data_IF_733498153883
#
_entry.id   IF_733498153883
#
_cell.length_a   1.000
_cell.length_b   1.000
_cell.length_c   1.000
_cell.angle_alpha   90.00
_cell.angle_beta   90.00
_cell.angle_gamma   90.00
#
_symmetry.space_group_name_H-M   'P 1'
#
loop_
_entity.id
_entity.type
_entity.pdbx_description
1 polymer ?
#
# COMPACT_ATOMS: atom_id res chain seq x y z
N UNK A 1 -13.65 0.55 22.19
CA UNK A 1 -14.96 0.30 22.98
C UNK A 1 -15.74 0.65 22.62
N UNK A 2 -16.71 0.41 22.22
CA UNK A 2 -18.62 0.19 22.24
C UNK A 2 -19.19 0.41 23.22
N UNK A 3 -19.97 1.23 23.52
CA UNK A 3 -21.14 0.58 24.31
C UNK A 3 -21.91 -0.80 24.33
N UNK A 4 -22.54 -1.42 25.44
CA UNK A 4 -22.23 -2.91 25.31
C UNK A 4 -24.25 -2.80 25.04
N UNK A 5 -24.51 -2.87 23.93
CA UNK A 5 -25.95 -3.36 23.67
C UNK A 5 -26.59 -4.22 24.59
N UNK A 6 -26.24 -5.49 24.94
CA UNK A 6 -26.48 -6.17 25.93
C UNK A 6 -26.72 -6.02 27.63
N UNK A 7 -25.92 -5.04 27.88
CA UNK A 7 -25.74 -5.00 29.39
C UNK A 7 -25.58 -3.27 29.60
N UNK A 8 -26.43 -2.64 30.01
CA UNK A 8 -26.55 -1.18 30.13
C UNK A 8 -25.16 -0.57 31.57
N UNK A 9 -24.79 0.44 30.92
CA UNK A 9 -23.83 1.25 31.47
C UNK A 9 -22.65 0.34 31.33
N UNK A 10 -22.14 -0.80 30.56
CA UNK A 10 -20.75 -1.36 30.64
C UNK A 10 -20.67 -1.05 29.31
N UNK A 11 -19.32 -1.59 28.69
CA UNK A 11 -18.22 -1.08 27.68
C UNK A 11 -17.82 -2.36 26.85
N UNK A 12 -17.63 -2.96 26.05
CA UNK A 12 -17.52 -4.11 25.42
C UNK A 12 -16.32 -3.77 24.39
N UNK A 13 -15.17 -4.35 23.95
CA UNK A 13 -14.34 -4.57 22.76
C UNK A 13 -14.53 -4.82 21.37
N UNK A 14 -14.83 -3.69 20.94
CA UNK A 14 -15.00 -4.35 18.67
C UNK A 14 -13.74 -5.36 18.83
N UNK A 15 -13.83 -6.46 18.36
CA UNK A 15 -13.03 -6.67 17.82
C UNK A 15 -12.31 -6.46 16.36
N UNK A 16 -12.80 -5.80 15.42
CA UNK A 16 -13.46 -5.82 14.15
C UNK A 16 -13.24 -7.07 13.85
N UNK A 17 -13.08 -8.22 14.28
CA UNK A 17 -13.44 -9.82 13.81
C UNK A 17 -14.79 -9.77 13.45
N UNK A 18 -14.99 -10.81 12.00
CA UNK A 18 -16.07 -11.09 11.84
C UNK A 18 -16.47 -12.26 12.21
N UNK A 19 -17.49 -13.02 13.02
CA UNK A 19 -18.04 -14.95 12.74
C UNK A 19 -19.40 -14.83 12.73
N UNK A 20 -19.53 -16.40 12.14
CA UNK A 20 -20.97 -16.72 12.04
C UNK A 20 -21.14 -18.05 13.40
N UNK A 21 -21.85 -18.02 13.48
CA UNK A 21 -22.64 -18.90 14.47
C UNK A 21 -23.54 -20.58 13.81
N UNK A 22 -22.44 -21.60 14.02
CA UNK A 22 -22.18 -22.70 13.26
C UNK A 22 -23.97 -23.56 14.08
N UNK A 23 -24.25 -24.72 13.04
CA UNK A 23 -25.59 -25.35 14.01
C UNK A 23 -24.78 -26.01 15.02
N UNK A 24 -23.50 -26.28 15.55
CA UNK A 24 -22.61 -27.14 16.45
C UNK A 24 -22.83 -26.12 17.39
N UNK A 25 -22.78 -24.54 17.64
CA UNK A 25 -22.83 -24.00 18.95
C UNK A 25 -21.05 -23.36 18.81
N UNK A 26 -20.65 -23.64 17.69
CA UNK A 26 -18.77 -23.02 17.47
C UNK A 26 -19.44 -21.67 16.51
N UNK A 27 -18.52 -20.79 16.94
CA UNK A 27 -18.05 -19.69 16.04
C UNK A 27 -17.17 -19.96 14.80
N UNK A 28 -17.39 -19.67 13.93
CA UNK A 28 -16.25 -19.91 12.50
C UNK A 28 -16.18 -18.02 12.08
N UNK A 29 -14.74 -18.24 12.38
CA UNK A 29 -14.12 -17.19 11.73
C UNK A 29 -14.26 -16.63 10.32
N UNK A 30 -14.84 -15.62 9.94
CA UNK A 30 -14.92 -15.08 8.37
C UNK A 30 -14.14 -14.28 7.84
N UNK A 31 -13.11 -13.77 8.76
CA UNK A 31 -12.15 -12.56 8.55
C UNK A 31 -12.64 -10.98 9.46
N UNK A 32 -11.44 -10.47 9.03
CA UNK A 32 -12.13 -8.70 9.86
C UNK A 32 -13.02 -7.93 8.73
N UNK A 33 -14.05 -7.25 10.03
CA UNK A 33 -14.08 -6.12 9.05
C UNK A 33 -13.29 -5.07 9.15
N UNK A 34 -12.54 -4.52 9.44
CA UNK A 34 -11.33 -3.52 9.16
C UNK A 34 -10.36 -3.89 8.18
N UNK A 35 -9.62 -3.20 7.38
CA UNK A 35 -9.15 -3.27 6.47
C UNK A 35 -7.42 -3.66 7.36
N UNK A 36 -7.57 -4.01 8.48
CA UNK A 36 -5.89 -4.17 9.37
C UNK A 36 -5.46 -5.43 8.69
N UNK A 37 -4.19 -5.33 8.30
CA UNK A 37 -3.23 -6.37 7.31
C UNK A 37 -1.97 -6.78 8.48
N UNK A 38 -1.62 -8.29 8.44
CA UNK A 38 -0.06 -8.25 9.09
C UNK A 38 0.51 -8.25 7.76
N UNK A 39 1.39 -7.87 7.64
CA UNK A 39 2.39 -7.74 6.74
C UNK A 39 3.96 -7.46 7.44
N UNK A 40 4.79 -8.62 6.86
CA UNK A 40 6.02 -8.87 7.71
C UNK A 40 6.04 -8.89 9.55
N UNK A 41 4.56 -9.32 9.59
CA UNK A 41 4.62 -9.47 11.63
C UNK A 41 4.28 -8.27 11.87
N UNK A 42 4.16 -7.15 11.32
CA UNK A 42 3.45 -5.95 11.74
C UNK A 42 2.23 -5.65 11.38
N UNK A 43 1.35 -5.12 12.57
CA UNK A 43 -0.28 -5.32 12.46
C UNK A 43 -0.25 -3.62 11.57
N UNK A 44 -0.92 -3.67 10.87
CA UNK A 44 -0.82 -2.08 9.85
C UNK A 44 -2.63 -1.89 9.76
N UNK A 45 -2.91 -0.70 9.62
CA UNK A 45 -4.19 0.10 9.39
C UNK A 45 -3.96 0.52 7.94
N UNK A 46 -4.43 0.01 6.98
CA UNK A 46 -4.23 0.23 5.70
C UNK A 46 -5.15 2.15 5.88
N UNK A 47 -5.89 2.04 6.39
CA UNK A 47 -6.79 3.44 6.72
C UNK A 47 -5.72 4.76 6.98
N UNK A 48 -4.97 4.61 8.40
CA UNK A 48 -4.27 5.61 8.84
C UNK A 48 -3.24 5.71 7.67
N UNK A 49 -2.68 4.82 6.64
CA UNK A 49 -1.81 5.00 5.67
C UNK A 49 -2.53 6.24 4.18
N UNK A 50 -3.88 5.57 4.22
CA UNK A 50 -4.57 6.44 3.29
C UNK A 50 -4.80 7.80 3.76
N UNK A 51 -4.86 7.66 4.70
CA UNK A 51 -5.26 9.41 5.56
C UNK A 51 -4.19 10.34 5.45
N UNK A 52 -2.67 9.36 5.70
CA UNK A 52 -2.09 10.12 5.44
C UNK A 52 -1.32 10.71 4.23
N UNK A 53 -1.83 9.75 3.17
CA UNK A 53 -1.59 10.04 1.85
C UNK A 53 -2.31 11.45 0.95
N UNK A 54 -3.96 11.55 1.51
CA UNK A 54 -4.57 12.24 1.40
C UNK A 54 -4.66 13.82 1.58
N UNK A 55 -3.45 13.97 3.34
CA UNK A 55 -3.08 15.10 3.30
C UNK A 55 -1.81 15.91 2.91
N UNK A 56 -1.68 14.78 1.81
CA UNK A 56 -0.26 15.17 1.36
C UNK A 56 -0.71 16.32 0.32
N UNK A 57 -1.74 16.45 -0.31
CA UNK A 57 -1.69 17.17 -1.68
C UNK A 57 -3.40 17.34 -1.73
N UNK A 58 -3.90 18.28 -1.99
CA UNK A 58 -5.16 19.06 -2.60
C UNK A 58 -5.73 18.30 -3.91
N UNK A 59 -4.68 18.04 -4.35
CA UNK A 59 -5.06 17.06 -5.60
C UNK A 59 -5.62 15.69 -5.67
N UNK A 60 -5.15 15.11 -4.70
CA UNK A 60 -5.85 13.86 -4.33
C UNK A 60 -6.66 13.73 -3.93
N UNK A 61 -8.08 12.96 -4.96
CA UNK A 61 -9.51 12.84 -4.26
C UNK A 61 -9.45 11.27 -3.69
N UNK A 62 -9.18 10.28 -4.00
CA UNK A 62 -9.54 8.85 -3.23
C UNK A 62 -7.67 8.30 -3.06
N UNK A 63 -7.51 7.39 -2.05
CA UNK A 63 -6.71 7.08 -1.96
C UNK A 63 -6.82 5.20 -1.41
N UNK A 64 -6.67 4.75 -2.02
CA UNK A 64 -6.58 2.96 -1.58
C UNK A 64 -5.21 2.69 -1.25
N UNK A 65 -5.55 1.62 -0.14
CA UNK A 65 -3.34 1.13 0.31
C UNK A 65 -4.68 -0.70 0.13
N UNK A 66 -3.39 -1.51 -0.55
CA UNK A 66 -3.69 -2.90 -0.61
C UNK A 66 -2.34 -3.52 -0.44
N UNK A 67 -2.31 -4.81 0.11
CA UNK A 67 -1.37 -5.23 -0.01
C UNK A 67 -0.74 -6.31 -1.07
N UNK A 68 0.06 -6.04 -1.90
CA UNK A 68 0.26 -7.09 -3.05
C UNK A 68 1.12 -7.87 -3.06
N UNK A 69 1.14 -9.05 -3.59
CA UNK A 69 2.61 -10.22 -3.57
C UNK A 69 3.78 -9.71 -4.51
N UNK A 70 4.76 -9.28 -4.55
CA UNK A 70 5.76 -9.13 -5.24
C UNK A 70 6.93 -9.61 -5.21
N UNK A 71 7.70 -10.45 -6.00
CA UNK A 71 8.82 -12.00 -5.57
C UNK A 71 8.56 -12.24 -4.29
N UNK A 72 7.73 -13.18 -4.07
CA UNK A 72 6.90 -13.91 -3.07
C UNK A 72 7.18 -12.95 -1.74
N UNK A 73 6.91 -11.68 -1.79
CA UNK A 73 6.60 -10.69 -0.38
C UNK A 73 5.09 -10.01 -0.82
N UNK A 74 4.80 -9.69 0.83
CA UNK A 74 3.94 -9.23 0.46
C UNK A 74 3.73 -6.79 0.76
N UNK A 75 3.90 -6.57 -0.23
CA UNK A 75 4.30 -5.10 -0.65
C UNK A 75 2.91 -3.86 0.01
N UNK A 76 3.05 -3.31 0.40
CA UNK A 76 2.21 -2.12 0.27
C UNK A 76 2.00 -1.27 -0.74
N UNK A 77 0.66 -1.29 -1.38
CA UNK A 77 0.66 -0.28 -3.16
C UNK A 77 -0.35 0.57 -2.85
N UNK A 78 -0.17 1.62 -2.69
CA UNK A 78 -0.98 2.91 -2.70
C UNK A 78 -1.52 3.06 -4.40
N UNK A 79 -2.91 2.91 -4.32
CA UNK A 79 -4.05 3.20 -5.50
C UNK A 79 -4.34 5.01 -5.12
N UNK A 80 -3.94 5.72 -6.25
CA UNK A 80 -4.82 7.18 -6.18
C UNK A 80 -5.36 7.78 -7.16
N UNK A 81 -6.78 8.57 -6.89
CA UNK A 81 -7.07 9.28 -8.18
C UNK A 81 -6.48 10.73 -8.04
N UNK A 82 -6.95 11.34 -8.87
CA UNK A 82 -6.01 13.04 -8.93
C UNK A 82 -6.89 13.81 -9.75
N UNK A 83 -6.77 15.14 -9.17
CA UNK A 83 -7.76 15.82 -10.67
C UNK A 83 -7.16 16.31 -11.36
N UNK A 84 -5.70 16.62 -11.27
CA UNK A 84 -4.61 16.85 -12.25
C UNK A 84 -3.96 15.71 -12.95
N UNK A 85 -3.56 15.95 -14.15
CA UNK A 85 -2.86 14.61 -15.07
C UNK A 85 -1.64 14.82 -15.23
N UNK A 86 -1.23 15.74 -14.03
CA UNK A 86 0.24 15.62 -13.61
C UNK A 86 0.66 15.05 -12.81
N UNK A 87 1.89 14.08 -12.59
CA UNK A 87 2.15 13.11 -11.86
C UNK A 87 2.36 13.76 -10.81
N UNK A 88 1.64 13.35 -9.31
CA UNK A 88 2.19 13.58 -8.33
C UNK A 88 3.56 12.95 -8.02
N UNK A 89 4.17 13.38 -7.91
CA UNK A 89 5.73 13.27 -7.10
C UNK A 89 6.09 12.52 -5.61
N UNK A 90 6.31 11.24 -6.22
CA UNK A 90 6.09 9.76 -5.81
C UNK A 90 7.52 9.50 -4.67
N UNK A 91 8.66 10.23 -5.01
CA UNK A 91 9.43 10.20 -4.13
C UNK A 91 9.00 11.51 -3.25
N UNK A 92 8.57 12.63 -3.39
CA UNK A 92 8.48 13.67 -2.44
C UNK A 92 7.83 12.80 -2.03
N UNK A 93 6.21 12.31 -2.04
CA UNK A 93 5.46 11.95 -1.34
C UNK A 93 5.97 10.56 -0.14
N UNK A 94 6.49 10.05 -0.62
CA UNK A 94 6.97 8.93 0.28
C UNK A 94 7.97 9.74 0.96
N UNK A 95 9.26 10.93 1.41
CA UNK A 95 9.65 11.36 1.98
C UNK A 95 8.67 12.09 2.98
N UNK A 96 7.55 12.52 2.55
CA UNK A 96 6.47 13.18 3.37
C UNK A 96 5.70 12.29 4.42
N UNK A 97 5.71 10.84 3.93
CA UNK A 97 5.22 9.91 4.69
C UNK A 97 6.48 9.10 5.82
N UNK A 98 7.95 8.56 5.46
CA UNK A 98 8.79 8.85 5.95
C UNK A 98 8.55 9.80 7.29
N UNK A 99 8.23 10.73 7.45
CA UNK A 99 8.28 11.86 8.64
C UNK A 99 7.53 11.68 9.24
N UNK A 100 6.12 10.50 8.61
CA UNK A 100 4.73 10.82 9.37
C UNK A 100 4.31 9.72 10.17
N UNK A 101 5.25 8.22 9.36
CA UNK A 101 4.41 6.90 9.75
C UNK A 101 5.68 6.43 9.66
N UNK A 102 6.37 5.18 10.55
CA UNK A 102 7.06 4.14 10.73
C UNK A 102 7.29 3.36 8.88
N UNK A 103 8.64 3.09 9.09
CA UNK A 103 9.12 2.52 7.33
C UNK A 103 8.16 1.35 6.92
N UNK A 104 7.73 0.64 7.91
CA UNK A 104 6.86 -0.49 7.66
C UNK A 104 5.46 -0.38 7.04
N UNK A 105 5.33 1.00 7.12
CA UNK A 105 3.59 1.11 7.17
C UNK A 105 3.82 2.16 5.94
N UNK A 106 4.96 2.41 5.20
CA UNK A 106 5.45 3.17 3.82
C UNK A 106 4.71 2.85 2.20
N UNK A 107 4.08 2.95 1.69
CA UNK A 107 3.59 1.99 0.63
C UNK A 107 4.98 1.74 -0.15
N UNK A 108 5.11 0.59 -1.03
CA UNK A 108 6.41 0.63 -1.51
C UNK A 108 6.28 1.16 -3.02
N UNK A 109 5.10 1.26 -3.37
CA UNK A 109 4.42 1.68 -5.17
C UNK A 109 3.32 2.38 -4.98
N UNK A 110 3.43 3.46 -5.89
CA UNK A 110 2.33 4.80 -5.96
C UNK A 110 1.63 4.09 -6.94
N UNK A 111 0.71 3.99 -7.63
CA UNK A 111 -0.40 3.67 -8.62
C UNK A 111 -1.63 4.55 -9.38
N UNK A 112 -0.89 5.54 -9.91
CA UNK A 112 -2.37 6.31 -10.51
C UNK A 112 -3.23 5.73 -11.11
N UNK A 113 -4.13 5.90 -10.51
CA UNK A 113 -5.67 5.13 -11.70
C UNK A 113 -6.67 6.29 -11.74
N UNK A 114 -7.80 6.11 -13.09
CA UNK A 114 -8.59 6.98 -13.50
C UNK A 114 -9.79 7.16 -12.10
N UNK A 115 -9.51 5.98 -12.03
CA UNK A 115 -11.11 6.05 -10.93
C UNK A 115 -11.36 4.44 -9.68
N UNK A 116 -11.11 4.42 -8.64
CA UNK A 116 -11.16 3.33 -7.73
C UNK A 116 -12.43 2.59 -8.04
N UNK A 117 -11.81 1.16 -8.67
CA UNK A 117 -12.98 0.07 -8.98
C UNK A 117 -13.92 -0.12 -7.50
N UNK A 118 -15.41 -0.22 -7.86
CA UNK A 118 -16.17 -0.47 -7.14
C UNK A 118 -17.13 -1.74 -7.14
N UNK A 119 -17.61 -2.56 -6.56
CA UNK A 119 -17.97 -3.56 -6.14
C UNK A 119 -19.90 -2.98 -6.49
N UNK A 120 -20.12 -3.73 -7.22
CA UNK A 120 -22.32 -3.15 -7.31
C UNK A 120 -22.94 -3.02 -5.85
N UNK A 121 -22.16 -3.57 -4.88
CA UNK A 121 -22.89 -2.80 -3.93
C UNK A 121 -21.92 -1.74 -3.06
N UNK A 122 -20.94 -1.22 -3.86
CA UNK A 122 -20.75 0.24 -3.81
C UNK A 122 -19.13 0.14 -2.93
N UNK A 123 -18.76 -0.79 -2.47
CA UNK A 123 -17.58 -1.00 -2.07
C UNK A 123 -15.86 -1.16 -2.71
N UNK A 124 -15.41 -1.37 -2.52
CA UNK A 124 -14.04 -0.81 -3.05
C UNK A 124 -13.60 -2.48 -3.39
N UNK A 125 -13.39 -2.61 -4.83
CA UNK A 125 -13.11 -4.19 -5.29
C UNK A 125 -11.95 -3.94 -5.32
N UNK A 126 -11.05 -4.51 -4.48
CA UNK A 126 -9.73 -4.63 -4.47
C UNK A 126 -9.06 -5.64 -4.85
N UNK A 127 -9.85 -6.63 -5.92
CA UNK A 127 -9.64 -7.51 -6.80
C UNK A 127 -9.94 -7.01 -8.26
N UNK A 128 -10.18 -5.85 -8.47
CA UNK A 128 -9.88 -5.46 -9.85
C UNK A 128 -8.93 -3.96 -9.85
N UNK A 129 -8.70 -3.79 -8.98
CA UNK A 129 -7.08 -2.63 -8.60
C UNK A 129 -5.79 -3.45 -9.49
N UNK A 130 -5.45 -2.29 -10.26
CA UNK A 130 -4.62 -2.99 -11.83
C UNK A 130 -3.25 -3.63 -11.15
N UNK A 131 -2.61 -4.40 -11.71
CA UNK A 131 -1.19 -4.90 -11.58
C UNK A 131 -0.38 -3.71 -11.28
N UNK A 132 0.68 -4.21 -10.46
CA UNK A 132 2.41 -3.10 -10.45
C UNK A 132 2.83 -3.07 -11.58
N UNK A 133 3.33 -2.07 -11.84
CA UNK A 133 4.28 -2.09 -13.51
C UNK A 133 5.77 -1.39 -13.21
N UNK A 134 6.38 -1.52 -13.76
CA UNK A 134 8.00 -0.40 -13.69
C UNK A 134 8.11 0.99 -13.50
N UNK A 135 7.00 1.08 -13.99
CA UNK A 135 6.67 2.71 -14.06
C UNK A 135 5.88 3.15 -12.71
N UNK A 136 5.71 1.94 -11.83
CA UNK A 136 4.83 2.16 -10.16
C UNK A 136 5.99 2.47 -9.39
N UNK A 137 6.84 1.87 -9.50
CA UNK A 137 8.46 1.94 -8.61
C UNK A 137 8.59 3.50 -8.13
N UNK A 138 9.36 3.69 -7.08
CA UNK A 138 9.21 5.18 -6.45
C UNK A 138 10.84 5.12 -7.02
N UNK A 139 10.95 6.05 -7.93
CA UNK A 139 12.13 6.90 -8.43
C UNK A 139 12.51 7.86 -8.16
N UNK A 140 14.40 8.41 -7.76
CA UNK A 140 14.49 9.56 -7.76
C UNK A 140 14.66 10.00 -9.65
N UNK A 141 14.67 11.07 -9.80
CA UNK A 141 15.26 11.35 -11.48
C UNK A 141 16.20 10.28 -11.62
N UNK A 142 15.91 9.63 -12.47
CA UNK A 142 16.85 8.29 -13.56
C UNK A 142 18.20 9.45 -13.39
N UNK A 143 19.31 8.32 -13.57
CA UNK A 143 20.79 9.15 -13.72
C UNK A 143 21.38 7.98 -14.42
N UNK A 144 21.60 7.56 -15.53
CA UNK A 144 22.29 6.99 -16.01
C UNK A 144 23.68 6.89 -15.93
N UNK A 145 24.11 5.14 -15.61
CA UNK A 145 25.98 4.89 -15.42
C UNK A 145 26.60 5.42 -16.31
N UNK A 146 27.56 6.49 -15.64
CA UNK A 146 28.39 6.68 -16.67
C UNK A 146 29.95 6.56 -16.84
N UNK A 147 30.17 5.65 -15.82
CA UNK A 147 31.34 4.86 -15.78
C UNK A 147 31.22 3.35 -16.14
N UNK A 148 32.41 2.43 -16.46
CA UNK A 148 32.16 1.27 -16.81
C UNK A 148 31.69 0.36 -15.34
N UNK A 149 32.51 0.91 -14.54
CA UNK A 149 31.66 -0.04 -12.96
C UNK A 149 30.64 0.20 -12.67
N UNK A 150 30.06 1.70 -13.02
CA UNK A 150 28.69 2.12 -12.28
C UNK A 150 27.57 1.31 -13.46
N UNK A 151 28.17 0.99 -14.87
CA UNK A 151 27.09 0.03 -16.01
C UNK A 151 27.33 -1.56 -15.20
N UNK A 152 28.13 -1.62 -14.87
CA UNK A 152 28.00 -3.19 -14.50
C UNK A 152 27.64 -3.20 -13.12
N UNK A 153 27.93 -2.69 -12.31
CA UNK A 153 27.36 -2.75 -10.79
C UNK A 153 25.32 -2.34 -11.32
N UNK A 154 24.65 -1.67 -12.35
CA UNK A 154 24.01 -1.56 -13.07
C UNK A 154 23.13 -2.69 -13.78
N UNK A 155 24.02 -3.55 -14.14
CA UNK A 155 23.38 -4.65 -15.17
C UNK A 155 23.51 -5.98 -14.02
N UNK A 156 24.19 -6.02 -13.11
CA UNK A 156 23.78 -6.66 -12.14
C UNK A 156 23.05 -6.70 -11.08
N UNK A 157 22.52 -5.45 -10.83
CA UNK A 157 21.19 -4.98 -10.13
C UNK A 157 19.90 -5.20 -10.86
N UNK A 158 19.88 -4.92 -12.60
CA UNK A 158 18.89 -5.17 -13.24
C UNK A 158 18.87 -6.84 -13.45
N UNK A 159 19.88 -7.71 -13.61
CA UNK A 159 19.17 -9.44 -13.40
C UNK A 159 18.70 -9.84 -12.15
N UNK A 160 19.61 -9.21 -11.10
CA UNK A 160 18.96 -9.71 -9.63
C UNK A 160 17.41 -9.73 -9.51
N UNK A 161 17.39 -8.31 -9.65
CA UNK A 161 15.66 -7.74 -9.33
C UNK A 161 15.14 -7.50 -10.19
N UNK A 162 15.29 -8.24 -11.85
CA UNK A 162 14.28 -8.31 -12.77
C UNK A 162 13.73 -7.08 -13.37
N UNK A 163 14.85 -5.99 -13.32
CA UNK A 163 14.09 -4.75 -14.00
C UNK A 163 14.87 -3.92 -14.94
N UNK A 164 14.53 -3.35 -15.89
CA UNK A 164 15.23 -3.09 -17.32
C UNK A 164 15.76 -1.86 -17.12
N UNK A 165 15.59 -0.84 -15.57
CA UNK A 165 16.54 0.19 -15.61
C UNK A 165 16.88 0.66 -14.45
N UNK A 166 17.95 0.99 -14.10
CA UNK A 166 18.71 1.04 -12.55
C UNK A 166 19.38 2.33 -13.00
N UNK A 167 19.44 3.51 -12.02
CA UNK A 167 20.10 4.84 -12.12
C UNK A 167 21.29 4.40 -11.15
N UNK A 168 22.22 5.58 -11.30
CA UNK A 168 23.61 5.96 -10.23
C UNK A 168 22.94 5.97 -8.68
N UNK A 169 21.85 6.83 -9.05
CA UNK A 169 21.28 7.05 -7.67
C UNK A 169 20.08 6.63 -6.95
N UNK A 170 19.90 5.15 -7.37
CA UNK A 170 18.89 4.19 -6.81
C UNK A 170 19.19 3.24 -5.57
N UNK A 171 18.27 3.39 -4.73
CA UNK A 171 19.06 2.25 -3.91
C UNK A 171 18.32 0.89 -3.90
N UNK A 172 19.26 -0.06 -3.72
CA UNK A 172 19.18 -1.31 -4.22
C UNK A 172 17.62 -1.76 -3.86
N UNK A 173 17.24 -1.61 -2.25
CA UNK A 173 16.27 -1.93 -1.09
C UNK A 173 15.12 -1.63 -1.78
N UNK A 174 15.10 0.08 -2.09
CA UNK A 174 13.93 0.40 -2.41
C UNK A 174 13.22 0.24 -3.81
N UNK A 175 14.29 -0.97 -4.68
CA UNK A 175 13.84 -1.46 -6.36
C UNK A 175 12.98 -2.42 -6.59
N UNK A 176 13.53 -3.30 -5.05
CA UNK A 176 12.88 -5.12 -4.97
C UNK A 176 12.80 -5.37 -3.96
#
# INVERSE_FOLDING_TARGET
FIVNPFTKNTRIYDTGDLGKWLPNGNIKFLGRNDLQMKIRGYRIELGDIESHILQYSDELEQVVVDAKKVNNENVLVAYYTSTKKDLIDKYNLRLYLQNKLPEYMIPSFFVRIDQIPLTPNGKINRKALPHITENDIIRKEYIAPRTALEFMLANIWQEVLGINKVGITDNFFELG
#
